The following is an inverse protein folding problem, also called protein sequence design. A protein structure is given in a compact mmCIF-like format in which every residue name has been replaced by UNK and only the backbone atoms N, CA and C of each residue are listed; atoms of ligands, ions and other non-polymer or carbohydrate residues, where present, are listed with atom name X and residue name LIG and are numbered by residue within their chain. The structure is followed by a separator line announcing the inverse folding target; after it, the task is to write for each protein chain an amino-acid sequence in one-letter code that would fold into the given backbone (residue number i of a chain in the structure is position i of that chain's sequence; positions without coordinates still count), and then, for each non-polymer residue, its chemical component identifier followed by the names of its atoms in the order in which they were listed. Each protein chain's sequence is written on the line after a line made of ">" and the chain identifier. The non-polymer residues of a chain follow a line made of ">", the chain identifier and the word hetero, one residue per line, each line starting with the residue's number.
data_IF_120369466859
#
_entry.id   IF_120369466859
#
_cell.length_a   1.000
_cell.length_b   1.000
_cell.length_c   1.000
_cell.angle_alpha   90.00
_cell.angle_beta   90.00
_cell.angle_gamma   90.00
#
_symmetry.space_group_name_H-M   'P 1'
#
loop_
_entity.id
_entity.type
_entity.pdbx_description
1 polymer ?
#
# COMPACT_ATOMS: atom_id res chain seq x y z
N UNK A 1 10.90 28.98 -17.10
CA UNK A 1 10.05 28.91 -15.64
C UNK A 1 10.15 27.63 -14.72
N UNK A 2 10.51 27.94 -13.79
CA UNK A 2 10.94 26.39 -12.83
C UNK A 2 9.67 25.53 -12.87
N UNK A 3 10.61 24.31 -13.17
CA UNK A 3 9.13 22.83 -13.14
C UNK A 3 8.62 22.96 -11.06
N UNK A 4 7.60 23.39 -11.32
CA UNK A 4 6.45 22.93 -10.19
C UNK A 4 5.73 21.66 -10.50
N UNK A 5 5.89 20.76 -9.65
CA UNK A 5 5.51 19.17 -9.14
C UNK A 5 4.94 19.37 -7.67
N UNK A 6 3.19 18.88 -8.34
CA UNK A 6 2.40 18.65 -6.51
C UNK A 6 2.04 17.33 -6.64
N UNK A 7 2.59 16.32 -5.79
CA UNK A 7 2.41 14.91 -5.79
C UNK A 7 1.09 14.46 -4.71
N UNK A 8 -0.24 14.04 -5.22
CA UNK A 8 -1.35 13.61 -4.40
C UNK A 8 -1.37 11.97 -4.18
N UNK A 9 -1.64 11.62 -2.80
CA UNK A 9 -1.47 10.55 -2.30
C UNK A 9 -2.90 10.21 -1.67
N UNK A 10 -2.98 9.01 -1.44
CA UNK A 10 -4.22 8.94 -0.71
C UNK A 10 -5.85 9.12 -1.31
N UNK A 11 -6.13 9.51 -2.20
CA UNK A 11 -7.77 9.45 -2.72
C UNK A 11 -8.61 8.53 -2.54
N UNK A 12 -8.02 7.31 -2.59
CA UNK A 12 -9.29 6.15 -2.31
C UNK A 12 -9.02 5.62 -1.01
N UNK A 13 -8.15 5.39 -0.20
CA UNK A 13 -8.16 4.65 0.64
C UNK A 13 -8.38 5.41 2.30
N UNK A 14 -6.81 5.48 2.56
CA UNK A 14 -6.56 5.90 3.63
C UNK A 14 -4.70 6.77 3.48
N UNK A 15 -4.21 7.28 4.11
CA UNK A 15 -3.01 8.22 4.64
C UNK A 15 -3.19 9.50 2.83
N UNK A 16 -4.37 9.86 3.08
CA UNK A 16 -4.27 10.95 1.90
C UNK A 16 -2.99 12.55 2.53
N UNK A 17 -2.35 12.43 1.41
CA UNK A 17 -1.24 13.58 1.67
C UNK A 17 -0.81 14.38 0.34
N UNK A 18 -0.09 15.37 0.41
CA UNK A 18 0.45 16.09 -0.24
C UNK A 18 1.79 16.56 -0.24
N UNK A 19 2.92 16.92 -1.02
CA UNK A 19 3.96 17.45 -1.14
C UNK A 19 4.09 17.99 -2.53
N UNK A 20 4.86 19.26 -2.55
CA UNK A 20 5.33 20.24 -3.60
C UNK A 20 6.77 20.12 -3.89
N UNK A 21 7.17 19.64 -5.06
CA UNK A 21 8.48 20.30 -5.21
C UNK A 21 8.73 21.27 -6.50
N UNK A 22 9.71 22.14 -6.32
CA UNK A 22 10.02 23.45 -7.24
C UNK A 22 11.59 22.74 -7.78
N UNK A 23 11.80 22.48 -9.38
CA UNK A 23 12.62 22.43 -9.84
C UNK A 23 13.92 20.97 -9.07
N UNK A 24 13.02 19.96 -8.24
CA UNK A 24 13.16 18.68 -7.64
C UNK A 24 13.86 18.80 -6.07
N UNK A 25 13.69 20.21 -5.55
CA UNK A 25 14.07 20.50 -4.58
C UNK A 25 12.65 20.13 -3.69
N UNK A 26 12.48 19.11 -2.58
CA UNK A 26 11.13 19.51 -1.52
C UNK A 26 10.85 20.59 -0.66
N UNK A 27 9.65 21.40 -1.19
CA UNK A 27 9.49 22.52 -0.44
C UNK A 27 8.63 22.60 0.65
N UNK A 28 7.59 21.63 0.26
CA UNK A 28 6.34 21.15 1.28
C UNK A 28 5.93 19.65 1.76
N UNK A 29 5.66 19.26 2.36
CA UNK A 29 5.25 18.14 2.28
C UNK A 29 4.21 17.88 3.77
N UNK A 30 3.19 17.28 3.79
CA UNK A 30 1.95 17.14 5.04
C UNK A 30 0.83 16.19 4.59
N UNK A 31 0.73 15.10 5.53
CA UNK A 31 -0.40 14.21 5.37
C UNK A 31 -1.83 14.84 6.00
N UNK A 32 -3.12 14.61 5.56
CA UNK A 32 -4.38 15.03 5.57
C UNK A 32 -4.69 15.08 7.25
N UNK A 33 -4.17 13.34 7.84
CA UNK A 33 -4.95 13.39 9.10
C UNK A 33 -4.30 14.01 9.99
N UNK A 34 -3.35 15.15 10.09
CA UNK A 34 -2.67 16.41 10.79
C UNK A 34 -4.04 17.93 10.87
N UNK A 35 -4.35 18.06 10.04
CA UNK A 35 -5.33 19.17 9.62
C UNK A 35 -6.55 18.65 10.16
N UNK A 36 -7.43 17.59 9.29
CA UNK A 36 -8.66 16.85 9.89
C UNK A 36 -8.64 16.33 11.25
N UNK A 37 -7.84 16.16 11.92
CA UNK A 37 -7.56 15.52 13.08
C UNK A 37 -8.26 14.15 13.44
N UNK A 38 -8.29 13.38 12.44
CA UNK A 38 -8.88 12.09 11.80
C UNK A 38 -7.76 10.83 11.06
N UNK A 39 -7.68 10.14 12.14
CA UNK A 39 -6.48 9.24 11.85
C UNK A 39 -6.41 8.42 10.67
N UNK A 40 -5.71 8.34 10.06
CA UNK A 40 -5.25 7.55 8.21
C UNK A 40 -6.33 8.22 7.73
N UNK A 41 -7.01 9.55 8.01
CA UNK A 41 -7.78 10.38 7.11
C UNK A 41 -8.71 9.63 6.22
N UNK A 42 -9.16 8.01 6.73
CA UNK A 42 -10.06 7.47 5.69
C UNK A 42 -10.92 8.06 4.47
N UNK A 43 -10.84 7.40 3.82
CA UNK A 43 -11.94 7.64 2.33
C UNK A 43 -11.89 9.80 2.30
N UNK A 44 -11.14 10.12 2.95
CA UNK A 44 -10.42 11.49 2.61
C UNK A 44 -9.64 11.73 1.02
N UNK A 45 -9.50 13.20 0.83
CA UNK A 45 -8.78 13.71 -0.16
C UNK A 45 -7.48 14.70 0.60
N UNK A 46 -6.69 14.92 0.00
CA UNK A 46 -5.54 15.33 0.05
C UNK A 46 -5.71 16.82 0.26
N UNK A 47 -6.99 17.39 0.36
CA UNK A 47 -7.45 18.87 0.08
C UNK A 47 -6.33 19.83 1.37
N UNK A 48 -6.24 19.86 2.13
CA UNK A 48 -5.76 21.08 3.92
C UNK A 48 -4.43 20.61 3.03
N UNK A 49 -3.57 19.33 3.05
CA UNK A 49 -2.33 19.17 2.90
C UNK A 49 -2.10 19.95 1.10
N UNK A 50 -2.41 19.51 0.48
CA UNK A 50 -2.48 20.35 -0.88
C UNK A 50 -2.20 21.67 -0.47
N UNK A 51 -3.28 22.46 -0.10
CA UNK A 51 -3.56 24.14 0.13
C UNK A 51 -2.37 24.97 1.06
N UNK A 52 -2.13 23.60 2.49
CA UNK A 52 -0.88 23.98 3.03
C UNK A 52 0.40 23.96 1.93
N UNK A 53 0.87 22.98 1.12
CA UNK A 53 1.79 23.16 0.25
C UNK A 53 1.82 24.14 -0.51
N UNK A 54 0.63 24.80 -1.31
CA UNK A 54 0.86 25.86 -1.99
C UNK A 54 1.03 27.28 -1.48
N UNK A 55 0.35 27.14 -0.25
CA UNK A 55 0.34 28.30 0.53
C UNK A 55 1.93 28.38 1.23
N UNK A 56 2.26 27.76 1.69
CA UNK A 56 3.88 27.77 2.00
C UNK A 56 4.89 27.50 1.14
N UNK A 57 4.62 27.28 -0.23
CA UNK A 57 5.92 27.59 -1.71
C UNK A 57 5.16 29.23 -1.49
N UNK A 58 4.38 30.08 -1.09
CA UNK A 58 3.71 31.02 -1.72
C UNK A 58 3.57 31.15 -3.28
N UNK A 59 3.00 30.03 -3.84
CA UNK A 59 2.52 29.49 -5.40
C UNK A 59 1.15 29.94 -5.53
N UNK A 60 0.35 30.42 -6.62
CA UNK A 60 -0.42 29.99 -6.93
C UNK A 60 -0.91 28.71 -7.59
N UNK A 61 -2.30 28.39 -7.26
CA UNK A 61 -2.77 27.22 -8.40
C UNK A 61 -2.77 26.47 -9.54
N UNK A 62 -2.82 28.09 -10.46
CA UNK A 62 -2.14 27.87 -11.62
C UNK A 62 -0.87 28.36 -11.93
N UNK A 63 0.00 27.46 -11.05
CA UNK A 63 1.35 28.01 -11.84
C UNK A 63 1.82 26.39 -11.58
N UNK A 64 1.13 25.43 -10.66
CA UNK A 64 1.45 24.35 -11.05
C UNK A 64 1.32 23.78 -12.23
N UNK A 65 2.94 22.73 -12.22
CA UNK A 65 2.91 22.54 -14.11
C UNK A 65 2.44 20.92 -14.10
N UNK A 66 2.77 20.30 -13.30
CA UNK A 66 2.11 18.67 -13.34
C UNK A 66 2.04 18.45 -11.64
N UNK A 67 0.76 17.31 -12.38
CA UNK A 67 0.11 17.00 -10.70
C UNK A 67 0.73 15.52 -10.83
N UNK A 68 1.03 14.91 -9.64
CA UNK A 68 1.83 13.50 -9.94
C UNK A 68 1.19 12.50 -9.21
N UNK A 69 0.74 11.39 -9.52
CA UNK A 69 -0.21 10.34 -8.24
C UNK A 69 0.34 9.33 -8.47
N UNK A 70 0.14 8.63 -7.42
CA UNK A 70 1.14 7.37 -7.36
C UNK A 70 0.32 6.04 -7.50
N UNK A 71 -0.63 6.01 -8.41
CA UNK A 71 -1.40 4.89 -8.91
C UNK A 71 -1.31 5.25 -10.58
N UNK A 72 -0.79 4.00 -11.49
CA UNK A 72 -0.51 3.96 -12.63
C UNK A 72 -1.34 2.81 -13.24
N UNK A 73 -2.03 3.17 -14.21
CA UNK A 73 -2.55 2.00 -15.20
C UNK A 73 -1.76 0.61 -15.47
N UNK A 74 -2.00 -0.20 -15.00
CA UNK A 74 -1.49 -1.95 -15.14
C UNK A 74 -2.07 -2.63 -16.72
N UNK A 75 -1.06 -2.52 -17.64
CA UNK A 75 -1.49 -3.20 -19.11
C UNK A 75 -1.91 -4.67 -19.09
N UNK A 76 -2.59 -5.21 -19.57
CA UNK A 76 -2.99 -7.15 -19.80
C UNK A 76 -1.76 -7.32 -19.98
N UNK A 77 -1.34 -7.25 -20.60
CA UNK A 77 0.21 -7.91 -21.49
C UNK A 77 0.99 -7.84 -20.23
N UNK A 78 1.02 -7.12 -19.09
CA UNK A 78 1.62 -7.71 -18.13
C UNK A 78 1.31 -8.62 -17.09
N UNK A 79 2.20 -9.84 -16.54
CA UNK A 79 1.82 -10.68 -15.81
C UNK A 79 1.11 -10.71 -14.59
N UNK A 80 1.03 -9.25 -14.07
CA UNK A 80 0.82 -8.86 -12.58
C UNK A 80 -0.88 -9.38 -12.80
N UNK A 81 -1.52 -9.30 -13.44
CA UNK A 81 -3.11 -9.76 -13.75
C UNK A 81 -3.45 -10.86 -13.50
N UNK A 82 -2.91 -11.52 -14.53
CA UNK A 82 -2.80 -13.05 -15.00
C UNK A 82 -1.89 -13.69 -13.41
N UNK A 83 -0.96 -13.60 -13.32
CA UNK A 83 -0.89 -14.18 -11.69
C UNK A 83 -1.58 -14.10 -10.68
N UNK A 84 -1.96 -12.63 -10.14
CA UNK A 84 -3.43 -12.75 -8.96
C UNK A 84 -4.39 -13.81 -9.61
N UNK A 85 -5.30 -13.18 -10.77
CA UNK A 85 -6.69 -14.21 -11.23
C UNK A 85 -5.61 -15.44 -11.03
N UNK A 86 -4.90 -16.42 -11.62
CA UNK A 86 -4.45 -17.40 -11.17
C UNK A 86 -4.16 -17.96 -10.08
N UNK A 87 -3.74 -16.90 -9.38
CA UNK A 87 -2.96 -17.59 -7.83
C UNK A 87 -4.61 -17.80 -6.74
N UNK A 88 -5.78 -16.67 -7.23
CA UNK A 88 -7.03 -16.70 -6.94
C UNK A 88 -8.21 -17.40 -7.38
N UNK A 89 -7.84 -18.24 -7.83
CA UNK A 89 -8.44 -19.07 -9.25
C UNK A 89 -9.96 -19.42 -8.10
N UNK A 90 -9.86 -19.64 -7.21
CA UNK A 90 -11.09 -19.89 -6.12
C UNK A 90 -12.01 -18.56 -6.00
N UNK A 91 -11.62 -17.46 -6.43
CA UNK A 91 -12.31 -16.41 -6.58
C UNK A 91 -13.19 -15.63 -7.72
N UNK A 92 -13.52 -16.02 -8.73
CA UNK A 92 -13.70 -16.35 -10.18
C UNK A 92 -14.43 -14.52 -10.30
N UNK A 93 -15.02 -14.23 -9.05
CA UNK A 93 -15.49 -12.85 -9.84
C UNK A 93 -14.12 -11.73 -9.41
N UNK A 94 -13.25 -11.91 -8.76
CA UNK A 94 -12.06 -11.07 -8.53
C UNK A 94 -11.42 -11.44 -9.63
N UNK A 95 -11.06 -12.66 -9.64
CA UNK A 95 -9.83 -12.75 -11.13
C UNK A 95 -10.58 -12.14 -12.51
N UNK A 96 -11.68 -12.06 -12.60
CA UNK A 96 -12.60 -11.84 -13.89
C UNK A 96 -12.51 -9.95 -13.84
N UNK A 97 -12.40 -9.53 -12.58
CA UNK A 97 -12.10 -8.19 -12.34
C UNK A 97 -10.98 -7.61 -13.06
N UNK A 98 -10.07 -8.34 -11.89
CA UNK A 98 -8.56 -8.21 -12.48
C UNK A 98 -8.14 -8.37 -13.93
N UNK A 99 -8.42 -9.01 -14.67
CA UNK A 99 -8.83 -9.34 -15.71
C UNK A 99 -8.68 -7.92 -17.01
N UNK A 100 -10.46 -7.76 -17.23
CA UNK A 100 -11.23 -7.08 -17.98
C UNK A 100 -11.33 -5.72 -17.17
N UNK A 101 -11.06 -5.29 -15.76
CA UNK A 101 -11.44 -4.17 -15.08
C UNK A 101 -10.11 -3.78 -14.38
N UNK A 102 -9.25 -4.50 -14.37
CA UNK A 102 -8.13 -4.03 -13.37
C UNK A 102 -7.47 -2.62 -13.10
N UNK A 103 -7.53 -1.59 -14.17
CA UNK A 103 -7.81 -0.28 -14.12
C UNK A 103 -8.82 0.74 -13.29
N UNK A 104 -9.69 -0.14 -12.79
CA UNK A 104 -10.78 0.45 -12.24
C UNK A 104 -10.52 1.33 -11.10
N UNK A 105 -9.77 1.18 -10.60
CA UNK A 105 -8.37 1.84 -8.96
C UNK A 105 -8.19 2.77 -9.50
N UNK A 106 -7.50 2.55 -10.34
CA UNK A 106 -6.85 3.71 -10.72
C UNK A 106 -7.55 4.88 -11.70
N UNK A 107 -8.65 4.80 -12.57
CA UNK A 107 -9.96 5.46 -13.09
C UNK A 107 -10.11 6.15 -12.09
N UNK A 108 -10.64 5.37 -10.88
CA UNK A 108 -11.54 6.18 -9.49
C UNK A 108 -10.75 7.30 -9.00
N UNK A 109 -9.21 6.73 -8.92
CA UNK A 109 -8.30 7.70 -8.26
C UNK A 109 -7.86 8.86 -9.10
N UNK A 110 -8.29 8.39 -10.37
CA UNK A 110 -7.95 9.76 -11.28
C UNK A 110 -9.35 11.01 -11.21
N UNK A 111 -10.64 10.12 -11.12
CA UNK A 111 -11.56 11.11 -10.98
C UNK A 111 -11.86 11.95 -10.26
N UNK A 112 -11.10 11.74 -8.75
CA UNK A 112 -10.95 12.03 -7.72
C UNK A 112 -9.91 13.05 -7.58
N UNK A 113 -8.91 13.00 -7.97
CA UNK A 113 -7.52 14.27 -8.05
C UNK A 113 -8.61 15.06 -8.92
N UNK A 114 -9.07 14.71 -10.23
CA UNK A 114 -9.47 15.81 -10.78
C UNK A 114 -10.74 16.68 -10.00
N UNK A 115 -11.65 15.96 -9.42
CA UNK A 115 -12.35 16.87 -8.41
C UNK A 115 -11.80 17.28 -7.58
N UNK A 116 -10.64 16.92 -6.89
CA UNK A 116 -9.56 17.55 -5.83
C UNK A 116 -8.85 18.63 -6.80
N UNK A 117 -8.35 18.83 -8.07
CA UNK A 117 -7.60 20.08 -8.42
C UNK A 117 -8.74 20.89 -8.59
N UNK A 118 -9.76 21.33 -9.09
CA UNK A 118 -11.10 22.06 -9.01
C UNK A 118 -11.19 22.57 -8.00
N UNK A 119 -11.67 21.99 -6.52
CA UNK A 119 -11.69 22.50 -5.89
C UNK A 119 -9.93 23.41 -5.34
N UNK A 120 -8.81 23.08 -5.70
CA UNK A 120 -7.74 23.61 -5.45
C UNK A 120 -7.39 24.99 -6.16
N UNK A 121 -8.82 24.85 -7.47
CA UNK A 121 -8.67 26.33 -8.34
C UNK A 121 -7.08 25.79 -9.12
N UNK A 122 -6.98 24.62 -9.39
CA UNK A 122 -6.20 24.04 -10.35
C UNK A 122 -7.32 23.46 -11.78
N UNK A 123 -6.60 24.10 -12.97
CA UNK A 123 -7.92 23.78 -14.05
C UNK A 123 -7.46 22.60 -14.92
N UNK A 124 -7.78 21.45 -14.62
CA UNK A 124 -7.92 19.59 -14.98
C UNK A 124 -7.50 20.06 -16.44
N UNK A 125 -7.65 20.82 -17.24
CA UNK A 125 -8.02 20.66 -18.95
C UNK A 125 -5.98 21.33 -19.28
N UNK A 126 -5.94 22.16 -18.28
CA UNK A 126 -4.25 22.88 -18.14
C UNK A 126 -3.21 21.83 -18.02
N UNK A 127 -3.70 21.13 -16.96
CA UNK A 127 -2.62 20.65 -15.85
C UNK A 127 -2.04 19.22 -16.91
N UNK A 128 -0.55 18.98 -16.75
CA UNK A 128 -0.60 17.11 -16.90
C UNK A 128 -0.37 16.91 -15.71
N UNK A 129 -1.42 15.62 -15.41
CA UNK A 129 -1.34 14.56 -14.56
C UNK A 129 -0.89 13.03 -15.07
N UNK A 130 0.70 13.23 -14.14
CA UNK A 130 1.53 12.13 -14.30
C UNK A 130 1.19 10.74 -12.91
N UNK A 131 0.70 9.75 -14.08
CA UNK A 131 0.70 8.41 -13.01
C UNK A 131 2.30 7.77 -13.17
N UNK A 132 2.10 7.60 -11.72
CA UNK A 132 3.61 7.20 -11.14
C UNK A 132 3.00 5.34 -10.77
N UNK A 133 3.81 4.40 -10.97
CA UNK A 133 3.75 3.07 -10.53
C UNK A 133 3.38 3.14 -8.69
N UNK A 134 2.88 2.60 -8.32
CA UNK A 134 2.67 3.15 -6.99
C UNK A 134 4.34 2.58 -5.71
N UNK A 135 4.64 1.41 -6.60
CA UNK A 135 5.98 1.21 -5.91
C UNK A 135 7.22 1.75 -6.34
N UNK A 136 7.11 2.60 -7.59
CA UNK A 136 8.22 3.27 -8.16
C UNK A 136 8.15 4.86 -7.10
N UNK A 137 7.18 4.76 -6.60
CA UNK A 137 6.66 5.87 -6.07
C UNK A 137 7.44 5.90 -4.36
N UNK A 138 6.95 4.66 -3.94
CA UNK A 138 8.10 4.73 -3.19
C UNK A 138 9.34 4.49 -2.84
N UNK A 139 9.65 3.34 -3.64
CA UNK A 139 11.25 3.13 -4.66
C UNK A 139 11.76 4.84 -4.31
N UNK A 140 11.11 5.55 -5.01
CA UNK A 140 11.74 6.96 -4.88
C UNK A 140 11.87 7.69 -3.88
N UNK A 141 10.58 8.04 -2.62
CA UNK A 141 11.23 8.36 -1.65
C UNK A 141 11.71 8.02 -0.90
N UNK A 142 12.32 7.06 -0.75
CA UNK A 142 13.77 6.48 -0.01
C UNK A 142 14.91 6.69 -1.20
N UNK A 143 15.24 6.84 -2.46
CA UNK A 143 16.31 6.48 -2.76
C UNK A 143 16.77 7.95 -3.12
N UNK A 144 15.81 9.05 -3.41
CA UNK A 144 15.91 10.42 -3.88
C UNK A 144 16.31 11.45 -2.77
N UNK A 145 15.68 10.73 -1.40
CA UNK A 145 15.67 10.97 -0.22
C UNK A 145 17.16 10.86 0.39
N UNK A 146 17.77 9.62 -0.05
CA UNK A 146 18.54 8.87 0.62
C UNK A 146 19.69 9.70 1.11
N UNK A 147 20.25 10.70 0.11
CA UNK A 147 21.39 11.44 -0.21
C UNK A 147 22.85 10.30 -0.96
N UNK A 148 22.39 9.37 -1.17
CA UNK A 148 23.32 8.43 -1.60
C UNK A 148 23.49 8.76 -3.26
N UNK A 149 24.68 8.56 -3.68
CA UNK A 149 25.55 8.90 -5.15
C UNK A 149 25.80 7.56 -5.58
N UNK A 150 26.09 6.42 -4.86
CA UNK A 150 26.74 5.44 -5.48
C UNK A 150 25.70 4.67 -5.88
N UNK A 151 26.02 3.34 -6.58
CA UNK A 151 24.36 2.31 -6.86
C UNK A 151 23.84 1.80 -5.65
N UNK A 152 22.79 1.76 -5.49
CA UNK A 152 22.00 1.49 -4.22
C UNK A 152 20.94 0.54 -4.34
N UNK A 153 21.17 -0.69 -3.27
CA UNK A 153 20.14 -1.37 -3.30
C UNK A 153 18.73 -0.75 -2.93
N UNK A 154 17.61 -1.35 -3.01
CA UNK A 154 16.74 -0.85 -2.95
C UNK A 154 15.13 -1.75 -2.86
N UNK A 155 14.79 -1.82 -1.85
CA UNK A 155 13.69 -2.82 -1.59
C UNK A 155 12.69 -2.42 -0.80
N UNK A 156 11.54 -2.62 -1.15
CA UNK A 156 9.77 -2.30 -0.85
C UNK A 156 8.96 -3.11 -0.51
N UNK A 157 8.64 -3.68 1.04
CA UNK A 157 7.74 -4.20 1.56
C UNK A 157 6.38 -3.98 1.86
N UNK A 158 5.17 -3.92 0.86
CA UNK A 158 4.16 -3.63 1.23
C UNK A 158 3.04 -4.56 1.03
N UNK A 159 1.75 -3.68 1.74
CA UNK A 159 0.42 -5.03 1.59
C UNK A 159 0.30 -4.85 0.01
N UNK A 160 -0.11 -4.11 -0.82
CA UNK A 160 -0.28 -3.91 -2.09
C UNK A 160 -0.76 -2.33 -2.51
N UNK A 161 -0.21 -2.24 -3.98
CA UNK A 161 0.22 -1.21 -4.77
C UNK A 161 -1.17 -1.29 -5.86
N UNK A 162 -0.81 -1.60 -6.69
CA UNK A 162 -1.68 -2.12 -8.29
C UNK A 162 -1.91 -3.19 -8.02
N UNK A 163 -0.91 -4.43 -8.03
CA UNK A 163 -0.64 -5.67 -8.13
C UNK A 163 0.42 -5.59 -7.29
N UNK A 164 1.58 -5.16 -7.53
CA UNK A 164 3.04 -5.13 -6.81
C UNK A 164 3.09 -5.35 -5.31
N UNK A 165 3.25 -5.98 -4.29
CA UNK A 165 3.09 -6.22 -3.03
C UNK A 165 4.92 -6.26 -2.56
N UNK A 166 6.17 -6.60 -3.54
CA UNK A 166 7.23 -6.19 -2.96
C UNK A 166 7.94 -5.71 -4.41
N UNK A 167 9.35 -4.94 -4.22
CA UNK A 167 9.74 -4.04 -5.13
C UNK A 167 10.94 -4.43 -4.96
N UNK A 168 11.74 -5.39 -5.59
CA UNK A 168 13.60 -5.17 -5.99
C UNK A 168 14.11 -4.34 -6.60
N UNK A 169 15.24 -3.57 -6.48
CA UNK A 169 15.56 -2.95 -7.45
C UNK A 169 16.91 -2.23 -7.24
N UNK A 170 17.42 -1.31 -7.97
CA UNK A 170 19.02 -0.14 -7.76
C UNK A 170 18.29 0.68 -8.23
N UNK A 171 18.99 1.82 -6.77
CA UNK A 171 19.15 3.13 -8.06
C UNK A 171 20.21 3.82 -8.22
N UNK A 172 20.56 4.39 -9.48
CA UNK A 172 22.05 4.22 -10.44
C UNK A 172 21.87 5.65 -11.12
N UNK A 173 22.72 6.71 -10.72
CA UNK A 173 22.56 7.84 -11.76
C UNK A 173 21.07 8.73 -11.31
N UNK A 174 20.17 8.91 -10.50
CA UNK A 174 18.99 9.21 -10.09
C UNK A 174 17.86 8.54 -11.20
N UNK A 175 18.49 7.35 -11.39
CA UNK A 175 17.47 6.56 -11.97
C UNK A 175 17.39 5.39 -11.59
N UNK A 176 15.75 4.59 -11.57
CA UNK A 176 15.57 3.61 -10.27
C UNK A 176 15.30 2.32 -11.60
N UNK A 177 16.47 0.82 -10.99
CA UNK A 177 15.83 -0.12 -12.37
C UNK A 177 15.17 -0.73 -10.98
N UNK A 178 13.97 -1.17 -11.82
CA UNK A 178 13.43 -2.22 -11.43
C UNK A 178 13.79 -3.83 -11.68
N UNK A 179 14.55 -4.62 -10.70
CA UNK A 179 14.59 -5.89 -11.18
C UNK A 179 13.94 -6.91 -10.85
N UNK A 180 12.76 -7.19 -9.86
CA UNK A 180 11.98 -8.17 -9.77
C UNK A 180 10.65 -7.11 -8.70
N UNK A 181 9.60 -7.66 -8.97
CA UNK A 181 8.44 -7.64 -7.96
C UNK A 181 8.13 -9.07 -7.58
N UNK A 182 7.36 -8.70 -6.06
CA UNK A 182 6.06 -9.88 -5.58
C UNK A 182 5.00 -9.37 -6.38
N UNK A 183 4.28 -9.87 -6.51
CA UNK A 183 3.16 -9.87 -6.53
C UNK A 183 1.51 -10.74 -5.99
N UNK A 184 0.26 -9.80 -5.75
CA UNK A 184 -0.56 -10.51 -5.03
C UNK A 184 -1.41 -11.68 -5.48
N UNK A 185 -1.33 -12.80 -4.58
CA UNK A 185 -1.33 -13.03 -3.04
C UNK A 185 0.32 -12.94 -2.34
N UNK A 186 0.95 -12.56 -3.06
CA UNK A 186 2.82 -13.16 -2.43
C UNK A 186 2.73 -11.57 -2.00
N UNK A 187 2.54 -11.90 -0.81
CA UNK A 187 2.77 -10.00 0.05
C UNK A 187 2.80 -11.00 1.34
N UNK A 188 4.09 -10.12 1.83
CA UNK A 188 4.60 -10.06 3.47
C UNK A 188 3.64 -9.11 4.48
N UNK A 189 3.89 -7.59 3.54
CA UNK A 189 2.54 -7.25 4.23
C UNK A 189 1.43 -7.48 4.08
N UNK A 190 0.50 -8.07 3.75
CA UNK A 190 -0.85 -9.07 3.32
C UNK A 190 -0.46 -10.10 4.53
N UNK A 191 0.12 -10.77 4.72
CA UNK A 191 0.35 -11.90 5.33
C UNK A 191 0.47 -11.20 7.19
N UNK A 192 1.20 -10.16 7.51
CA UNK A 192 1.11 -9.91 8.93
C UNK A 192 -0.42 -8.74 8.90
N UNK A 193 -0.76 -8.41 7.96
CA UNK A 193 -2.10 -7.69 8.05
C UNK A 193 -3.06 -8.83 8.52
N UNK A 194 -2.45 -10.05 7.93
CA UNK A 194 -4.12 -10.87 8.43
C UNK A 194 -3.68 -11.99 9.61
N UNK A 195 -2.36 -11.93 10.16
CA UNK A 195 -2.22 -11.97 11.67
C UNK A 195 -2.41 -11.26 12.48
N UNK A 196 -2.31 -9.98 11.83
CA UNK A 196 -2.79 -8.62 12.51
C UNK A 196 -4.26 -8.78 12.78
N UNK A 197 -4.98 -8.60 12.15
CA UNK A 197 -6.46 -9.41 12.30
C UNK A 197 -7.20 -10.35 13.20
N UNK A 198 -6.22 -11.29 12.75
CA UNK A 198 -6.09 -12.62 13.11
C UNK A 198 -6.03 -12.66 15.24
N UNK A 199 -5.21 -11.46 15.58
CA UNK A 199 -4.59 -11.10 16.88
C UNK A 199 -5.58 -9.85 17.56
N UNK A 200 -6.55 -9.42 16.60
CA UNK A 200 -7.80 -8.80 17.60
C UNK A 200 -7.67 -7.57 17.34
N UNK A 201 -6.36 -7.10 16.25
CA UNK A 201 -6.18 -5.82 16.19
C UNK A 201 -6.88 -5.26 14.08
N UNK A 202 -7.19 -4.26 13.67
CA UNK A 202 -7.37 -4.01 12.80
C UNK A 202 -6.28 -4.04 11.79
N UNK A 203 -6.33 -4.33 10.23
CA UNK A 203 -5.08 -4.16 9.49
C UNK A 203 -4.94 -2.65 8.92
N UNK A 204 -3.90 -2.00 8.77
CA UNK A 204 -3.57 -0.92 8.26
C UNK A 204 -3.40 0.15 9.32
N UNK A 205 -3.19 -0.90 10.31
CA UNK A 205 -3.27 0.46 12.03
C UNK A 205 -3.07 -0.27 13.20
N UNK A 206 -2.96 -2.11 13.22
CA UNK A 206 -2.49 -2.66 14.28
C UNK A 206 -1.25 -3.16 14.28
N UNK A 207 -0.66 -3.14 13.39
CA UNK A 207 0.39 -3.88 12.97
C UNK A 207 1.80 -3.44 13.91
N UNK A 208 1.92 -2.48 14.48
CA UNK A 208 3.08 -1.90 15.09
C UNK A 208 2.31 -2.30 16.39
N UNK A 209 1.38 -2.70 17.18
CA UNK A 209 0.60 -3.43 18.09
C UNK A 209 1.41 -4.95 18.28
N UNK A 210 1.39 -5.48 17.40
CA UNK A 210 1.44 -6.94 17.14
C UNK A 210 3.22 -7.17 17.20
N UNK A 211 3.67 -6.02 16.69
CA UNK A 211 5.38 -5.67 16.51
C UNK A 211 5.58 -5.30 17.88
N UNK A 212 4.92 -4.71 18.58
CA UNK A 212 5.56 -4.40 20.10
C UNK A 212 4.46 -5.41 21.36
N UNK A 213 4.10 -6.65 20.77
CA UNK A 213 3.68 -7.67 21.58
C UNK A 213 5.06 -8.85 21.47
N UNK A 214 5.57 -9.02 20.21
CA UNK A 214 6.81 -10.10 19.89
C UNK A 214 7.42 -10.15 20.71
N UNK A 215 8.11 -9.15 21.40
CA UNK A 215 9.03 -9.07 22.36
C UNK A 215 8.78 -10.28 23.54
N UNK A 216 7.57 -10.27 24.15
CA UNK A 216 6.86 -10.80 24.97
C UNK A 216 6.81 -12.25 24.87
N UNK A 217 6.97 -12.40 23.63
CA UNK A 217 6.52 -14.22 23.39
C UNK A 217 7.59 -15.34 23.23
N UNK A 218 7.06 -16.41 22.52
CA UNK A 218 8.12 -17.13 22.35
C UNK A 218 8.44 -17.21 21.25
N UNK A 219 9.38 -17.10 19.96
CA UNK A 219 9.33 -16.96 19.09
C UNK A 219 9.18 -18.85 18.22
N UNK A 220 9.83 -19.56 19.11
CA UNK A 220 9.96 -21.04 19.05
C UNK A 220 8.89 -21.86 19.51
N UNK A 221 8.19 -21.69 20.05
CA UNK A 221 6.67 -22.25 20.33
C UNK A 221 5.79 -22.27 19.25
N UNK A 222 5.69 -21.66 18.39
CA UNK A 222 4.52 -22.27 16.92
C UNK A 222 5.66 -22.07 15.87
N UNK A 223 5.41 -22.87 14.84
CA UNK A 223 5.67 -22.98 13.88
C UNK A 223 4.76 -22.42 12.49
N UNK A 224 5.53 -20.95 11.96
CA UNK A 224 4.34 -20.72 10.94
C UNK A 224 5.14 -21.01 9.60
N UNK A 225 6.13 -21.87 9.23
CA UNK A 225 6.36 -22.20 8.12
C UNK A 225 5.73 -22.30 6.99
N UNK A 226 4.41 -23.04 7.26
CA UNK A 226 3.23 -23.29 6.75
C UNK A 226 2.36 -22.10 5.89
N UNK A 227 2.48 -20.63 6.45
CA UNK A 227 2.01 -19.81 6.06
C UNK A 227 2.87 -19.15 4.68
N UNK A 228 4.16 -19.35 4.41
CA UNK A 228 4.95 -18.68 3.50
C UNK A 228 5.88 -19.59 3.11
N UNK A 229 6.52 -19.63 2.30
CA UNK A 229 7.59 -20.36 1.55
C UNK A 229 8.23 -19.21 0.53
N UNK A 230 9.76 -19.22 0.36
CA UNK A 230 10.68 -18.51 0.01
C UNK A 230 12.10 -19.59 -0.46
N UNK A 231 11.46 -20.15 -2.05
CA UNK A 231 12.47 -20.74 -2.86
C UNK A 231 12.69 -19.87 -4.29
N UNK A 232 14.00 -20.57 -4.63
CA UNK A 232 14.53 -19.92 -5.62
C UNK A 232 14.23 -18.79 -6.34
N UNK A 233 14.06 -18.06 -5.29
CA UNK A 233 13.73 -16.47 -4.89
C UNK A 233 12.25 -15.73 -5.06
N UNK A 234 11.63 -16.62 -5.58
CA UNK A 234 9.88 -16.86 -5.03
C UNK A 234 9.48 -16.61 -3.92
N UNK A 235 8.90 -15.85 -3.74
CA UNK A 235 8.01 -15.94 -2.27
C UNK A 235 6.85 -16.24 -2.62
N UNK A 236 5.97 -17.01 -2.10
CA UNK A 236 4.79 -17.78 -2.05
C UNK A 236 4.02 -17.82 -0.73
N UNK A 237 2.76 -17.23 -0.69
CA UNK A 237 2.26 -17.30 0.25
C UNK A 237 0.78 -18.49 0.27
N UNK A 238 0.99 -19.24 1.19
CA UNK A 238 -0.24 -20.11 1.46
C UNK A 238 -2.17 -19.41 1.71
N UNK A 239 -2.17 -18.88 0.11
CA UNK A 239 -4.21 -19.14 0.39
C UNK A 239 -4.79 -19.72 0.44
N UNK A 240 -4.44 -20.82 1.16
CA UNK A 240 -5.51 -21.74 2.84
C UNK A 240 -5.79 -20.91 3.67
N UNK A 241 -4.83 -19.80 4.18
CA UNK A 241 -4.63 -19.28 5.37
C UNK A 241 -4.41 -18.20 5.37
N UNK A 242 -4.25 -17.57 5.08
CA UNK A 242 -3.65 -16.38 4.92
C UNK A 242 -4.02 -15.07 3.38
N UNK A 243 -3.90 -13.86 3.49
CA UNK A 243 -4.17 -13.28 1.85
C UNK A 243 -5.24 -14.29 1.03
N UNK A 244 -6.02 -14.45 2.01
CA UNK A 244 -7.30 -14.90 1.19
C UNK A 244 -8.33 -13.49 1.00
N UNK A 245 -8.91 -13.60 0.00
CA UNK A 245 -10.16 -13.39 -0.51
C UNK A 245 -11.33 -13.75 -1.10
N UNK A 246 -12.78 -13.56 -1.59
CA UNK A 246 -13.64 -13.91 -1.81
C UNK A 246 -14.20 -15.27 -1.08
N UNK A 247 -14.85 -16.68 -1.11
CA UNK A 247 -15.16 -17.39 -0.64
C UNK A 247 -14.22 -18.07 0.60
N UNK A 248 -12.88 -17.79 0.49
CA UNK A 248 -11.97 -18.64 1.43
C UNK A 248 -11.99 -17.50 2.91
N UNK A 249 -12.33 -16.38 2.68
CA UNK A 249 -12.46 -15.42 4.06
C UNK A 249 -13.39 -16.22 4.88
N UNK A 250 -12.44 -16.08 6.32
CA UNK A 250 -12.98 -16.26 7.35
C UNK A 250 -14.25 -15.23 7.73
N UNK A 251 -15.56 -15.37 7.79
CA UNK A 251 -16.26 -14.56 8.53
C UNK A 251 -17.29 -13.91 9.92
N UNK A 252 -16.73 -13.12 10.74
CA UNK A 252 -17.36 -12.61 11.78
C UNK A 252 -18.08 -12.02 12.15
N UNK A 253 -19.36 -11.94 12.57
CA UNK A 253 -20.09 -10.74 12.78
C UNK A 253 -20.52 -9.93 11.65
N UNK A 254 -20.50 -10.68 10.40
CA UNK A 254 -20.63 -10.15 9.01
C UNK A 254 -19.58 -9.42 8.47
N UNK A 255 -18.19 -9.36 8.58
CA UNK A 255 -17.12 -8.66 8.59
C UNK A 255 -16.92 -10.23 7.96
N UNK A 256 -15.53 -10.11 6.77
CA UNK A 256 -14.89 -10.58 5.92
C UNK A 256 -13.74 -10.37 6.61
N UNK A 257 -12.44 -11.18 7.09
CA UNK A 257 -11.23 -11.18 7.23
C UNK A 257 -10.23 -11.41 6.21
N UNK A 258 -8.80 -11.47 6.15
CA UNK A 258 -7.91 -11.65 5.14
C UNK A 258 -7.30 -12.50 5.89
N UNK A 259 -7.89 -13.42 6.80
CA UNK A 259 -7.03 -14.86 6.54
C UNK A 259 -8.72 -16.09 6.51
N UNK A 260 -8.50 -17.26 6.42
CA UNK A 260 -9.23 -18.42 6.31
C UNK A 260 -9.71 -18.97 8.36
N UNK A 261 -10.98 -19.67 7.56
CA UNK A 261 -11.56 -20.71 8.83
C UNK A 261 -9.95 -21.58 9.10
N UNK A 262 -9.81 -22.17 8.45
CA UNK A 262 -8.31 -23.24 8.33
C UNK A 262 -7.50 -22.45 9.03
N UNK A 263 -6.97 -21.28 9.39
CA UNK A 263 -6.04 -20.17 10.46
C UNK A 263 -6.98 -20.36 11.77
N UNK A 264 -8.13 -20.57 11.66
CA UNK A 264 -9.08 -20.53 13.06
C UNK A 264 -8.67 -21.93 13.64
N UNK A 265 -9.01 -23.18 12.64
CA UNK A 265 -9.10 -24.41 12.80
C UNK A 265 -7.40 -24.72 13.62
N UNK A 266 -6.81 -24.10 12.70
CA UNK A 266 -5.27 -24.14 13.64
C UNK A 266 -4.68 -23.65 14.84
N UNK A 267 -4.93 -22.33 14.94
CA UNK A 267 -4.09 -21.63 15.65
C UNK A 267 -5.59 -21.14 17.07
N UNK A 268 -6.53 -21.80 17.02
CA UNK A 268 -8.04 -21.38 17.72
C UNK A 268 -8.50 -20.59 17.27
N UNK A 269 -9.68 -19.95 18.43
CA UNK A 269 -10.50 -18.68 18.13
C UNK A 269 -9.16 -17.54 17.53
N UNK A 270 -9.77 -16.37 16.89
CA UNK A 270 -8.93 -14.98 16.80
C UNK A 270 -9.36 -14.38 18.21
N UNK A 271 -8.55 -13.54 18.24
CA UNK A 271 -8.29 -13.19 19.83
C UNK A 271 -9.45 -11.68 20.35
N UNK A 272 -10.21 -12.13 21.13
CA UNK A 272 -11.28 -10.97 21.23
C UNK A 272 -10.72 -10.25 22.44
N UNK A 273 -10.66 -8.73 22.76
CA UNK A 273 -10.32 -7.82 23.87
C UNK A 273 -8.97 -7.47 23.88
N UNK A 274 -8.62 -6.72 24.37
CA UNK A 274 -7.27 -5.78 25.15
C UNK A 274 -6.38 -6.54 25.41
N UNK A 275 -6.77 -7.69 26.13
CA UNK A 275 -5.25 -7.99 27.22
C UNK A 275 -4.37 -9.00 26.27
N UNK A 276 -3.08 -8.62 26.51
CA UNK A 276 -2.18 -9.53 25.51
C UNK A 276 -2.15 -10.98 26.16
N UNK A 277 -2.23 -12.16 26.21
CA UNK A 277 -2.37 -13.00 26.92
C UNK A 277 -1.73 -14.36 25.95
N UNK A 278 -1.62 -15.40 26.15
CA UNK A 278 -1.40 -16.70 25.58
C UNK A 278 -2.58 -17.30 25.44
N UNK A 279 -2.69 -17.95 24.29
CA UNK A 279 -1.30 -18.34 23.17
C UNK A 279 -0.87 -17.10 22.28
N UNK A 280 -1.56 -16.06 22.03
CA UNK A 280 -1.43 -15.19 21.07
C UNK A 280 -0.28 -14.24 21.60
N UNK A 281 0.42 -13.81 22.45
CA UNK A 281 1.73 -13.49 22.93
C UNK A 281 2.78 -14.30 21.94
N UNK A 282 2.28 -15.39 22.19
CA UNK A 282 3.51 -16.40 21.21
C UNK A 282 3.40 -16.12 19.80
N UNK A 283 2.13 -16.22 18.92
CA UNK A 283 1.73 -15.42 17.56
C UNK A 283 1.89 -14.49 17.03
N UNK A 284 2.52 -13.41 18.10
CA UNK A 284 2.97 -12.20 17.46
C UNK A 284 4.59 -12.31 17.61
N UNK A 285 4.72 -13.44 18.32
CA UNK A 285 6.71 -13.56 17.82
C UNK A 285 6.96 -14.57 16.93
N UNK A 286 6.05 -15.25 16.54
CA UNK A 286 5.91 -16.25 15.55
C UNK A 286 6.08 -16.24 14.26
#
# INVERSE_FOLDING_TARGET
>A
MPLIVLGLSGALNHDPSAALYIDGALVAAAEEERFVRDKHAKNRLPLQAAQFCLQQAGIAPGEVNVVAIPFAPIAITRPHRWHYARRYWYAPDRALDALFNGNRRYRRYRSRILGLLQQLGIDPANIELEPVEHHLAHASSAYHCSGFSEKTAIMGIDGKGEYATTFFGYGEHRKIHRIKEFIDPDSLGGLYGALTEFLGFDMLDGEYKVMGMAPYGDPGRYDFSRLASFEHGELRINTRYANVIGLRRHKHKGRGYYFSDRLVDWLGPRREGDVADEPYIHYAAS
#
